data_IF_053656883821
#
_entry.id   IF_053656883821
#
_cell.length_a   1.000
_cell.length_b   1.000
_cell.length_c   1.000
_cell.angle_alpha   90.00
_cell.angle_beta   90.00
_cell.angle_gamma   90.00
#
_symmetry.space_group_name_H-M   'P 1'
#
loop_
_entity.id
_entity.type
_entity.pdbx_description
1 polymer ?
#
# COMPACT_ATOMS: atom_id res chain seq x y z
N UNK A 1 7.60 -3.18 -26.06
CA UNK A 1 7.38 -3.37 -24.62
C UNK A 1 5.99 -3.41 -24.44
N UNK A 2 5.81 -4.30 -23.68
CA UNK A 2 4.41 -4.75 -23.22
C UNK A 2 4.54 -4.91 -22.05
N UNK A 3 3.88 -4.22 -20.73
CA UNK A 3 3.35 -4.34 -19.32
C UNK A 3 1.91 -4.66 -18.93
N UNK A 4 1.92 -5.51 -17.63
CA UNK A 4 0.74 -6.31 -17.59
C UNK A 4 0.94 -6.64 -15.92
N UNK A 5 -0.15 -6.56 -15.30
CA UNK A 5 0.19 -6.70 -13.73
C UNK A 5 0.30 -8.11 -13.50
N UNK A 6 1.56 -8.76 -12.35
CA UNK A 6 1.83 -9.60 -12.23
C UNK A 6 0.80 -10.35 -11.15
N UNK A 7 0.85 -11.62 -11.80
CA UNK A 7 -0.24 -12.45 -10.55
C UNK A 7 0.27 -12.93 -9.71
N UNK A 8 0.01 -12.71 -8.47
CA UNK A 8 0.68 -13.08 -6.61
C UNK A 8 0.63 -14.43 -6.83
N UNK A 9 2.48 -14.83 -6.10
CA UNK A 9 2.21 -16.59 -6.04
C UNK A 9 2.34 -16.83 -4.78
N UNK A 10 2.70 -17.84 -4.58
CA UNK A 10 2.63 -18.12 -2.41
C UNK A 10 3.93 -17.39 -1.71
N UNK A 11 4.91 -16.88 -2.55
CA UNK A 11 6.04 -16.38 -2.11
C UNK A 11 5.53 -14.71 -1.96
N UNK A 12 4.15 -13.98 -2.73
CA UNK A 12 4.08 -12.88 -2.74
C UNK A 12 3.11 -13.12 -1.00
N UNK A 13 2.04 -13.60 -0.72
CA UNK A 13 1.32 -13.41 -0.12
C UNK A 13 1.64 -13.15 1.70
N UNK A 14 2.84 -13.22 1.60
CA UNK A 14 3.42 -12.75 3.31
C UNK A 14 3.57 -11.31 3.07
N UNK A 15 3.36 -10.52 1.91
CA UNK A 15 3.52 -8.85 1.68
C UNK A 15 2.26 -8.49 2.08
N UNK A 16 2.00 -7.58 3.29
CA UNK A 16 0.88 -7.12 2.78
C UNK A 16 0.63 -6.16 2.45
N UNK A 17 1.51 -5.51 1.80
CA UNK A 17 1.23 -4.26 1.20
C UNK A 17 1.08 -4.73 -0.60
N UNK A 18 1.55 -5.53 -0.88
CA UNK A 18 1.28 -6.52 -2.14
C UNK A 18 -0.53 -7.03 -2.39
N UNK A 19 -1.10 -7.47 -0.59
CA UNK A 19 -2.77 -8.14 -0.79
C UNK A 19 -3.29 -7.10 -0.64
N UNK A 20 -2.92 -5.61 0.04
CA UNK A 20 -3.34 -4.47 0.16
C UNK A 20 -3.45 -4.31 -1.59
N UNK A 21 -2.68 -4.15 -2.55
CA UNK A 21 -2.97 -3.54 -4.02
C UNK A 21 -3.79 -3.96 -4.20
N UNK A 22 -3.71 -5.78 -4.66
CA UNK A 22 -4.28 -7.06 -5.13
C UNK A 22 -6.18 -6.32 -4.60
N UNK A 23 -6.45 -5.95 -3.43
CA UNK A 23 -7.59 -5.87 -3.41
C UNK A 23 -8.06 -4.18 -3.63
N UNK A 24 -7.46 -3.50 -2.89
CA UNK A 24 -7.36 -2.10 -3.74
C UNK A 24 -7.21 -1.31 -4.64
N UNK A 25 -5.67 -1.57 -5.09
CA UNK A 25 -5.42 -0.95 -6.38
C UNK A 25 -5.65 -1.97 -8.08
N UNK A 26 -6.67 -0.85 -8.85
CA UNK A 26 -6.13 -1.14 -9.99
C UNK A 26 -5.93 -0.47 -11.13
N UNK A 27 -5.10 -1.24 -12.01
CA UNK A 27 -4.64 -0.88 -12.43
C UNK A 27 -5.52 -0.90 -14.61
N UNK A 28 -5.37 0.05 -15.15
CA UNK A 28 -5.80 0.51 -16.52
C UNK A 28 -5.06 0.62 -17.63
N UNK A 29 -4.61 0.18 -18.24
CA UNK A 29 -3.96 0.37 -19.50
C UNK A 29 -4.52 1.44 -20.45
N UNK A 30 -4.15 2.09 -20.94
CA UNK A 30 -4.36 3.02 -21.86
C UNK A 30 -3.07 3.09 -22.75
N UNK A 31 -2.08 2.44 -22.93
CA UNK A 31 -0.97 2.03 -24.46
C UNK A 31 -0.15 0.92 -23.60
N UNK A 32 0.76 0.27 -24.37
CA UNK A 32 1.56 -1.07 -24.01
C UNK A 32 2.77 -0.44 -22.58
N UNK A 33 2.68 1.03 -22.25
CA UNK A 33 3.38 1.78 -21.18
C UNK A 33 2.86 2.67 -20.32
N UNK A 34 1.40 2.75 -20.44
CA UNK A 34 0.90 4.31 -20.09
C UNK A 34 -0.28 3.37 -19.51
N UNK A 35 -0.11 3.33 -17.97
CA UNK A 35 -1.19 2.55 -17.21
C UNK A 35 -1.76 4.01 -16.06
N UNK A 36 -2.80 3.84 -15.74
CA UNK A 36 -3.24 4.79 -14.65
C UNK A 36 -3.80 3.84 -13.65
N UNK A 37 -3.83 4.33 -12.42
CA UNK A 37 -3.65 3.45 -10.92
C UNK A 37 -4.67 4.10 -10.66
N UNK A 38 -6.03 3.10 -10.25
CA UNK A 38 -7.11 3.38 -9.74
C UNK A 38 -7.86 2.69 -8.66
N UNK A 39 -7.97 3.56 -7.41
CA UNK A 39 -8.32 2.76 -6.17
C UNK A 39 -9.49 2.46 -5.99
N UNK A 40 -9.88 1.05 -5.73
CA UNK A 40 -11.36 0.58 -5.67
C UNK A 40 -11.82 0.67 -3.87
N UNK A 41 -12.34 1.35 -3.61
CA UNK A 41 -13.08 1.47 -2.55
C UNK A 41 -12.14 2.50 -1.25
N UNK A 42 -12.01 2.51 -0.09
CA UNK A 42 -11.75 3.28 0.81
C UNK A 42 -10.28 3.05 1.74
N UNK A 43 -9.62 3.47 1.59
CA UNK A 43 -8.43 3.06 2.42
C UNK A 43 -8.23 3.68 3.71
N UNK A 44 -7.96 3.03 4.41
CA UNK A 44 -7.73 3.58 5.57
C UNK A 44 -6.34 3.64 6.77
N UNK A 45 -5.79 4.71 6.59
CA UNK A 45 -4.21 4.85 6.72
C UNK A 45 -3.52 4.13 8.09
N UNK A 46 -4.51 4.26 9.13
CA UNK A 46 -3.77 2.90 10.73
C UNK A 46 -4.17 1.57 10.31
N UNK A 47 -4.94 1.44 9.22
CA UNK A 47 -4.41 -0.33 8.50
C UNK A 47 -3.61 -0.24 7.54
N UNK A 48 -3.62 0.18 6.41
CA UNK A 48 -2.83 0.13 5.47
C UNK A 48 -2.10 1.44 4.52
N UNK A 49 -1.55 2.05 5.45
CA UNK A 49 -0.12 3.04 5.12
C UNK A 49 0.17 3.00 3.33
N UNK A 50 0.32 1.90 3.36
CA UNK A 50 0.79 1.58 1.83
C UNK A 50 0.45 0.33 1.20
N UNK A 51 0.02 0.54 -0.20
CA UNK A 51 -0.10 -0.68 -0.89
C UNK A 51 0.69 -0.53 -2.25
N UNK A 52 1.09 -1.80 -2.44
CA UNK A 52 2.34 -2.06 -3.81
C UNK A 52 1.44 -2.81 -4.57
N UNK A 53 1.70 -2.62 -6.19
CA UNK A 53 1.57 -3.74 -7.13
C UNK A 53 2.86 -4.12 -7.96
N UNK A 54 2.43 -5.19 -8.55
CA UNK A 54 3.77 -5.85 -9.49
C UNK A 54 3.27 -5.60 -10.49
N UNK A 55 4.53 -4.98 -11.50
CA UNK A 55 4.01 -5.32 -12.98
C UNK A 55 5.21 -5.28 -13.75
N UNK A 56 4.94 -6.75 -14.61
CA UNK A 56 5.53 -7.37 -15.91
C UNK A 56 5.43 -6.66 -17.01
N UNK A 57 6.70 -6.34 -17.08
CA UNK A 57 7.11 -5.82 -18.76
C UNK A 57 7.94 -6.56 -19.10
N UNK A 58 7.65 -6.76 -20.84
CA UNK A 58 8.08 -7.30 -21.70
C UNK A 58 9.00 -6.31 -22.78
N UNK A 59 10.35 -6.73 -22.88
CA UNK A 59 10.89 -6.14 -23.86
C UNK A 59 10.66 -6.71 -25.73
N UNK A 60 9.96 -6.50 -26.30
CA UNK A 60 9.88 -7.34 -27.73
C UNK A 60 10.98 -6.68 -29.22
N UNK A 61 11.29 -5.61 -28.70
CA UNK A 61 12.57 -5.19 -30.00
C UNK A 61 13.60 -5.83 -30.22
N UNK A 62 14.23 -6.62 -29.07
CA UNK A 62 15.32 -7.08 -29.18
C UNK A 62 15.04 -8.52 -29.54
N UNK A 63 14.07 -9.12 -29.74
CA UNK A 63 13.22 -10.26 -30.50
C UNK A 63 13.68 -10.19 -32.02
N UNK A 64 14.52 -10.38 -32.13
CA UNK A 64 14.15 -10.88 -34.20
C UNK A 64 13.07 -10.99 -34.36
N UNK A 65 12.54 -10.61 -34.92
CA UNK A 65 11.36 -10.35 -36.26
C UNK A 65 11.70 -12.20 -36.81
N UNK A 66 12.06 -12.95 -36.78
CA UNK A 66 12.30 -14.07 -37.70
C UNK A 66 10.89 -14.03 -38.76
N UNK A 67 11.29 -13.72 -39.86
CA UNK A 67 10.04 -13.60 -41.03
C UNK A 67 9.32 -14.42 -41.58
N UNK A 68 7.65 -13.37 -41.70
CA UNK A 68 6.77 -14.20 -41.80
C UNK A 68 6.76 -15.16 -42.49
N UNK A 69 6.84 -16.18 -41.36
CA UNK A 69 5.90 -17.49 -41.56
C UNK A 69 5.10 -17.68 -40.31
N UNK A 70 3.55 -18.34 -40.87
CA UNK A 70 2.41 -19.06 -39.63
C UNK A 70 3.40 -19.95 -38.77
N UNK A 71 4.22 -19.29 -37.56
CA UNK A 71 4.28 -20.30 -36.90
C UNK A 71 3.41 -20.29 -35.72
N UNK A 72 3.00 -21.35 -35.53
CA UNK A 72 2.03 -21.83 -33.78
C UNK A 72 2.79 -21.06 -32.80
N UNK A 73 2.62 -20.68 -31.32
CA UNK A 73 3.13 -20.39 -30.68
C UNK A 73 4.07 -21.53 -29.80
N UNK A 74 4.08 -22.31 -30.32
CA UNK A 74 4.65 -23.56 -29.66
C UNK A 74 5.87 -23.81 -30.08
N UNK A 75 6.94 -22.62 -30.83
CA UNK A 75 8.31 -22.76 -31.02
C UNK A 75 9.44 -22.05 -30.42
N UNK A 76 8.52 -20.97 -29.93
CA UNK A 76 9.05 -19.76 -28.56
C UNK A 76 9.46 -20.70 -27.53
N UNK A 77 11.12 -20.70 -26.97
CA UNK A 77 11.52 -21.57 -25.94
C UNK A 77 11.02 -20.27 -24.93
N UNK A 78 10.21 -20.70 -23.67
CA UNK A 78 9.93 -20.02 -22.63
C UNK A 78 10.76 -19.43 -22.32
N UNK A 79 12.35 -19.79 -21.80
CA UNK A 79 13.20 -19.40 -21.61
C UNK A 79 13.82 -18.01 -22.14
N UNK A 80 13.58 -18.22 -23.13
CA UNK A 80 14.05 -16.75 -24.21
C UNK A 80 13.29 -15.49 -23.88
N UNK A 81 11.80 -15.58 -23.68
CA UNK A 81 10.70 -14.83 -23.05
C UNK A 81 11.12 -14.35 -21.68
N UNK A 82 12.04 -14.94 -20.72
CA UNK A 82 12.05 -14.51 -19.64
C UNK A 82 13.37 -13.77 -19.57
N UNK A 83 14.41 -13.53 -20.55
CA UNK A 83 15.49 -12.30 -20.61
C UNK A 83 15.41 -11.46 -20.96
N UNK A 84 14.06 -10.89 -20.96
CA UNK A 84 13.41 -9.62 -21.32
C UNK A 84 12.33 -9.43 -20.70
N UNK A 85 12.30 -10.05 -19.21
CA UNK A 85 10.70 -9.78 -18.39
C UNK A 85 11.93 -8.70 -17.48
N UNK A 86 11.17 -7.46 -17.30
CA UNK A 86 11.31 -6.53 -16.37
C UNK A 86 10.08 -6.42 -15.26
N UNK A 87 10.63 -6.48 -13.96
CA UNK A 87 9.97 -6.67 -12.81
C UNK A 87 9.64 -5.21 -12.52
N UNK A 88 8.45 -4.70 -12.10
CA UNK A 88 8.75 -3.46 -11.36
C UNK A 88 7.92 -3.50 -10.27
N UNK A 89 8.10 -2.87 -8.94
CA UNK A 89 6.86 -3.08 -7.70
C UNK A 89 6.48 -1.02 -7.72
N UNK A 90 5.28 -0.72 -7.75
CA UNK A 90 5.18 0.08 -7.95
C UNK A 90 4.01 0.68 -6.30
N UNK A 91 4.99 1.57 -4.98
CA UNK A 91 3.90 1.53 -3.79
C UNK A 91 2.94 2.90 -4.07
N UNK A 92 2.40 2.84 -3.66
CA UNK A 92 1.40 3.98 -3.32
C UNK A 92 1.61 4.22 -1.96
N UNK A 93 1.87 5.34 -1.88
CA UNK A 93 1.81 5.83 -0.18
C UNK A 93 -0.02 6.56 0.21
N UNK A 94 -0.68 5.62 1.49
CA UNK A 94 -2.06 6.49 1.64
C UNK A 94 -1.36 8.01 2.46
N UNK A 95 -2.50 8.64 2.39
CA UNK A 95 -2.25 9.87 2.95
C UNK A 95 -3.07 9.39 4.48
N UNK A 96 -2.43 9.93 5.78
CA UNK A 96 -3.19 9.80 6.89
C UNK A 96 -4.31 10.72 6.73
N UNK A 97 -5.47 10.74 7.55
CA UNK A 97 -6.56 11.79 7.80
C UNK A 97 -6.83 11.88 9.48
N UNK A 98 -7.41 13.37 9.51
CA UNK A 98 -7.92 12.84 11.11
C UNK A 98 -9.11 12.53 11.72
N UNK A 99 -9.26 11.39 11.85
CA UNK A 99 -10.35 10.74 11.59
C UNK A 99 -10.73 9.75 12.77
N UNK A 100 -9.80 9.48 13.64
CA UNK A 100 -9.73 9.43 14.79
C UNK A 100 -10.08 10.33 15.95
N UNK A 101 -10.55 9.84 17.26
CA UNK A 101 -10.78 10.78 18.19
C UNK A 101 -9.98 10.29 19.70
N UNK A 102 -9.30 11.02 19.93
CA UNK A 102 -8.67 10.80 21.15
C UNK A 102 -9.06 10.07 21.93
N UNK A 103 -8.91 9.06 22.80
CA UNK A 103 -9.48 8.50 23.94
C UNK A 103 -8.65 8.30 24.92
N UNK A 104 -9.15 8.46 26.58
CA UNK A 104 -8.92 8.59 27.39
C UNK A 104 -8.67 7.01 28.28
N UNK A 105 -7.58 7.23 28.74
CA UNK A 105 -7.14 5.81 29.26
C UNK A 105 -8.20 5.04 30.17
N UNK A 106 -8.94 5.93 30.84
CA UNK A 106 -9.77 5.50 31.52
C UNK A 106 -11.59 6.36 31.07
N UNK A 107 -12.52 5.89 31.36
CA UNK A 107 -13.95 6.66 30.98
C UNK A 107 -14.32 7.46 32.21
N UNK A 108 -13.84 7.26 33.27
CA UNK A 108 -13.99 7.87 34.56
C UNK A 108 -12.91 8.20 35.73
N UNK A 109 -12.37 9.18 35.81
CA UNK A 109 -10.93 9.69 36.90
C UNK A 109 -12.29 10.09 38.30
N UNK A 110 -11.54 9.62 38.88
CA UNK A 110 -12.26 10.07 40.63
C UNK A 110 -10.69 10.24 41.48
N UNK A 111 -10.46 11.31 42.22
CA UNK A 111 -9.41 11.97 42.81
C UNK A 111 -9.93 12.23 43.65
N UNK A 112 -9.59 12.12 45.15
CA UNK A 112 -9.56 12.83 46.49
C UNK A 112 -8.25 13.69 46.67
N UNK A 113 -8.96 14.97 46.92
CA UNK A 113 -8.08 15.80 47.22
C UNK A 113 -8.10 16.55 48.81
N UNK A 114 -6.87 16.53 49.21
CA UNK A 114 -6.82 17.35 50.60
C UNK A 114 -7.04 18.79 50.72
N UNK A 115 -7.54 18.97 51.40
CA UNK A 115 -8.47 20.73 52.24
C UNK A 115 -6.76 21.52 51.99
N UNK A 116 -6.40 21.35 52.84
CA UNK A 116 -5.03 22.17 52.86
C UNK A 116 -3.80 21.70 51.85
N UNK A 117 -4.21 21.73 50.86
CA UNK A 117 -3.48 22.39 49.52
C UNK A 117 -3.23 23.24 48.90
N UNK A 118 -1.52 23.71 48.82
CA UNK A 118 -1.27 24.96 48.24
C UNK A 118 -1.33 25.20 47.18
N UNK A 119 -1.77 26.52 47.03
CA UNK A 119 -1.92 27.24 45.35
C UNK A 119 -0.85 26.48 44.49
N UNK A 120 -1.33 26.10 43.36
CA UNK A 120 -0.57 25.87 42.48
C UNK A 120 0.01 24.32 42.22
N UNK A 121 -0.34 23.60 43.31
CA UNK A 121 -0.37 22.30 43.55
C UNK A 121 -0.79 21.36 42.08
N UNK A 122 -0.06 20.39 42.16
CA UNK A 122 -0.54 19.67 41.09
C UNK A 122 -1.29 18.46 41.66
N UNK A 123 -1.79 18.37 40.89
CA UNK A 123 -3.44 17.34 41.05
C UNK A 123 -3.39 15.50 40.50
N UNK A 124 -3.53 15.73 39.45
CA UNK A 124 -3.25 14.47 38.37
C UNK A 124 -2.68 14.70 37.17
N UNK A 125 -3.04 13.99 36.22
CA UNK A 125 -2.20 13.70 35.04
C UNK A 125 -3.38 12.75 34.25
N UNK A 126 -4.28 13.15 33.33
CA UNK A 126 -4.73 12.75 32.59
C UNK A 126 -4.37 11.95 30.91
N UNK A 127 -4.29 10.94 30.72
CA UNK A 127 -3.78 10.47 29.29
C UNK A 127 -4.49 9.92 28.41
N UNK A 128 -4.88 10.68 26.88
CA UNK A 128 -5.35 10.07 26.22
C UNK A 128 -4.34 9.45 25.19
N UNK A 129 -5.03 8.94 23.99
CA UNK A 129 -4.27 7.96 23.07
C UNK A 129 -5.29 8.49 21.63
N UNK A 130 -4.44 8.79 20.56
CA UNK A 130 -5.32 8.91 19.39
C UNK A 130 -4.56 7.69 18.60
N UNK A 131 -4.91 7.38 17.28
CA UNK A 131 -4.59 6.81 16.15
C UNK A 131 -3.90 7.16 15.06
N UNK A 132 -4.20 8.29 14.72
CA UNK A 132 -3.97 9.03 13.96
C UNK A 132 -2.30 9.23 13.70
N UNK A 133 -1.57 9.84 13.01
CA UNK A 133 -0.15 9.93 13.35
C UNK A 133 0.41 11.48 13.05
N UNK A 134 1.46 12.07 13.34
CA UNK A 134 2.19 13.24 13.13
C UNK A 134 1.05 14.47 14.21
N UNK A 135 0.75 15.54 13.33
CA UNK A 135 0.36 16.49 14.29
C UNK A 135 -1.31 15.81 14.11
N UNK A 136 -1.56 14.76 13.90
CA UNK A 136 -3.35 14.73 13.98
C UNK A 136 -2.82 13.40 14.85
N UNK A 137 -2.16 12.97 15.49
CA UNK A 137 -2.47 11.79 16.34
C UNK A 137 -1.71 12.57 18.03
N UNK A 138 -1.19 13.77 17.84
CA UNK A 138 -0.34 14.82 19.16
C UNK A 138 -1.88 15.27 19.79
N UNK A 139 -1.00 14.96 21.34
CA UNK A 139 -2.26 15.33 22.47
C UNK A 139 -1.42 16.47 23.20
#
# INVERSE_FOLDING_TARGET
>A
ILCKPTSLESNHLQDKELLAGQDYLRLHPVSDSVFFIFTKGIFDYEQTPYASLLIDCYDFADIEPFNKVNFTLQHFQQKDLLKHLYQFRITVAISDQNDNIPIFKQSKYSIQIPEHLSDGSYITEMKAYDLDKGEYGQL
#
